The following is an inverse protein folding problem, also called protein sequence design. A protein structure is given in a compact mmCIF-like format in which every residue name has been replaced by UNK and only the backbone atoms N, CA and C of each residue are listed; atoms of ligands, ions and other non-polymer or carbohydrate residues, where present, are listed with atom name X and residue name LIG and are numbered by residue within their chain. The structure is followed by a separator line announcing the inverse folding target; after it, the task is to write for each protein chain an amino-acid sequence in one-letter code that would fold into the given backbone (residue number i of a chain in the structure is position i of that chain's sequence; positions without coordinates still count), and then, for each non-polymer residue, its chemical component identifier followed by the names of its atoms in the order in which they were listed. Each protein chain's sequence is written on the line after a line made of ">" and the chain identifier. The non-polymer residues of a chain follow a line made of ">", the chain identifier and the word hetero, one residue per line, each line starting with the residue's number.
data_IF_898279202120
#
_entry.id   IF_898279202120
#
_cell.length_a   1.000
_cell.length_b   1.000
_cell.length_c   1.000
_cell.angle_alpha   90.00
_cell.angle_beta   90.00
_cell.angle_gamma   90.00
#
_symmetry.space_group_name_H-M   'P 1'
#
loop_
_entity.id
_entity.type
_entity.pdbx_description
1 polymer ?
#
# COMPACT_ATOMS: atom_id res chain seq x y z
N UNK A 1 -68.01 24.99 -7.49
CA UNK A 1 -68.92 24.28 -8.40
C UNK A 1 -68.14 22.92 -8.04
N UNK A 2 -69.07 22.05 -7.87
CA UNK A 2 -68.63 20.72 -8.07
C UNK A 2 -69.38 20.80 -9.39
N UNK A 3 -68.84 19.40 -10.49
CA UNK A 3 -69.26 17.75 -10.04
C UNK A 3 -68.14 16.62 -9.93
N UNK A 4 -68.64 15.80 -9.06
CA UNK A 4 -69.22 14.50 -9.83
C UNK A 4 -67.61 13.58 -10.15
N UNK A 5 -67.59 12.48 -9.61
CA UNK A 5 -67.68 11.72 -8.81
C UNK A 5 -67.59 10.20 -9.73
N UNK A 6 -66.57 9.16 -9.80
CA UNK A 6 -66.81 7.54 -9.95
C UNK A 6 -65.47 7.23 -8.76
N UNK A 7 -66.21 5.98 -8.17
CA UNK A 7 -65.84 5.24 -6.87
C UNK A 7 -65.93 4.35 -8.46
N UNK A 8 -64.70 3.34 -8.46
CA UNK A 8 -64.83 2.26 -9.21
C UNK A 8 -64.17 1.13 -8.58
N UNK A 9 -64.73 0.24 -7.37
CA UNK A 9 -65.11 -0.95 -7.27
C UNK A 9 -64.16 -2.43 -7.69
N UNK A 10 -62.97 -2.18 -7.31
CA UNK A 10 -62.45 -3.71 -8.12
C UNK A 10 -61.88 -4.63 -7.10
N UNK A 11 -63.46 -5.15 -7.27
CA UNK A 11 -63.71 -6.93 -6.92
C UNK A 11 -62.62 -7.61 -6.54
N UNK A 12 -61.89 -8.66 -5.80
CA UNK A 12 -60.90 -9.27 -6.51
C UNK A 12 -60.30 -10.39 -7.34
N UNK A 13 -59.24 -10.38 -7.55
CA UNK A 13 -58.88 -11.77 -7.91
C UNK A 13 -57.70 -12.18 -7.54
N UNK A 14 -57.19 -13.07 -6.92
CA UNK A 14 -55.51 -13.12 -5.44
C UNK A 14 -55.05 -12.75 -6.87
N UNK A 15 -54.02 -12.12 -6.98
CA UNK A 15 -52.18 -12.21 -7.57
C UNK A 15 -51.10 -12.32 -6.44
N UNK A 16 -51.31 -13.81 -5.46
CA UNK A 16 -50.29 -13.79 -5.43
C UNK A 16 -48.75 -13.33 -6.15
N UNK A 17 -48.30 -12.07 -5.38
CA UNK A 17 -47.08 -11.72 -5.79
C UNK A 17 -45.93 -11.96 -5.13
N UNK A 18 -45.46 -12.75 -5.47
CA UNK A 18 -44.30 -13.82 -5.38
C UNK A 18 -43.38 -12.14 -5.07
N UNK A 19 -43.25 -11.60 -4.03
CA UNK A 19 -41.93 -10.31 -3.44
C UNK A 19 -40.39 -11.13 -4.12
N UNK A 20 -40.14 -11.27 -4.91
CA UNK A 20 -38.94 -12.23 -4.85
C UNK A 20 -37.61 -10.91 -3.94
N UNK A 21 -37.53 -10.91 -3.02
CA UNK A 21 -36.31 -10.10 -2.21
C UNK A 21 -34.96 -10.01 -2.97
N UNK A 22 -34.21 -9.09 -3.51
CA UNK A 22 -32.93 -9.29 -4.08
C UNK A 22 -32.00 -9.45 -2.82
N UNK A 23 -31.06 -10.46 -2.78
CA UNK A 23 -30.18 -10.82 -1.27
C UNK A 23 -29.36 -9.86 -2.24
N UNK A 24 -28.99 -8.49 -1.51
CA UNK A 24 -28.26 -7.90 -1.02
C UNK A 24 -26.80 -8.72 -0.74
N UNK A 25 -26.05 -9.25 -0.95
CA UNK A 25 -24.74 -9.80 -0.47
C UNK A 25 -23.80 -8.73 -0.22
N UNK A 26 -24.43 -8.07 1.14
CA UNK A 26 -22.95 -7.23 1.55
C UNK A 26 -21.55 -7.83 1.40
N UNK A 27 -20.72 -7.83 0.55
CA UNK A 27 -19.78 -7.60 1.07
C UNK A 27 -18.69 -7.32 2.13
N UNK A 28 -18.55 -8.17 2.91
CA UNK A 28 -17.69 -7.33 4.04
C UNK A 28 -16.50 -7.42 3.42
N UNK A 29 -15.73 -5.95 3.51
CA UNK A 29 -14.95 -5.30 3.08
C UNK A 29 -13.71 -5.92 4.13
N UNK A 30 -12.95 -7.07 4.05
CA UNK A 30 -11.88 -7.55 5.00
C UNK A 30 -11.05 -6.46 4.78
N UNK A 31 -10.88 -5.33 5.25
CA UNK A 31 -9.97 -4.26 5.42
C UNK A 31 -8.89 -5.12 6.18
N UNK A 32 -7.37 -5.83 5.34
CA UNK A 32 -6.29 -6.01 6.05
C UNK A 32 -5.97 -4.60 6.47
N UNK A 33 -4.48 -4.65 7.04
CA UNK A 33 -4.25 -2.94 7.78
C UNK A 33 -3.39 -2.35 6.91
N UNK A 34 -3.81 -1.21 7.00
CA UNK A 34 -3.49 -0.19 5.79
C UNK A 34 -2.27 0.01 5.68
N UNK A 35 -2.11 -0.57 4.07
CA UNK A 35 -0.61 -0.62 3.94
C UNK A 35 0.19 1.16 3.24
N UNK A 36 1.02 1.49 3.96
CA UNK A 36 1.57 3.06 4.01
C UNK A 36 2.91 3.14 3.26
N UNK A 37 3.92 1.85 3.62
CA UNK A 37 4.53 1.78 2.75
C UNK A 37 5.25 0.56 3.18
N UNK A 38 7.16 0.11 2.71
CA UNK A 38 7.38 -0.82 2.54
C UNK A 38 8.46 -0.25 3.52
N UNK A 39 9.43 -1.50 4.47
CA UNK A 39 10.35 -1.56 5.26
C UNK A 39 11.41 -1.94 4.79
N UNK A 40 12.41 -1.55 4.65
CA UNK A 40 14.04 -1.74 4.00
C UNK A 40 14.99 -1.86 4.71
N UNK A 41 15.83 -2.91 4.42
CA UNK A 41 17.29 -2.75 4.61
C UNK A 41 17.98 -2.49 3.87
N UNK A 42 18.97 -1.63 3.79
CA UNK A 42 19.73 -1.47 3.30
C UNK A 42 22.00 -2.10 3.90
N UNK A 43 22.52 -2.64 2.72
CA UNK A 43 23.64 -2.72 3.16
C UNK A 43 24.37 -2.52 2.17
N UNK A 44 25.42 -1.07 2.87
CA UNK A 44 26.54 -0.59 2.22
C UNK A 44 27.71 -1.59 2.34
N UNK A 45 28.06 -2.65 1.12
CA UNK A 45 29.15 -3.30 1.34
C UNK A 45 30.53 -3.01 1.63
N UNK A 46 30.88 -1.52 1.13
CA UNK A 46 32.47 -0.93 1.02
C UNK A 46 32.22 -0.63 2.95
N UNK A 47 31.01 -0.24 3.66
CA UNK A 47 31.47 -0.05 5.08
C UNK A 47 31.00 -0.84 6.07
N UNK A 48 30.23 -2.15 5.49
CA UNK A 48 30.10 -3.45 6.33
C UNK A 48 28.41 -2.51 7.05
N UNK A 49 27.66 -1.50 6.68
CA UNK A 49 27.15 -0.93 7.54
C UNK A 49 25.36 -0.94 6.81
N UNK A 50 24.40 -1.90 7.81
CA UNK A 50 23.09 -1.84 7.56
C UNK A 50 22.42 -1.00 8.16
N UNK A 51 21.41 -0.43 7.92
CA UNK A 51 20.59 0.81 7.70
C UNK A 51 19.03 -0.24 7.12
N UNK A 52 18.19 0.36 8.63
CA UNK A 52 16.95 0.35 7.99
C UNK A 52 16.21 1.17 7.98
N UNK A 53 15.06 1.77 6.70
CA UNK A 53 14.40 2.77 6.25
C UNK A 53 13.11 2.44 5.86
N UNK A 54 12.48 3.04 5.47
CA UNK A 54 10.80 3.32 5.41
C UNK A 54 11.06 3.58 3.89
N UNK A 55 10.24 3.69 3.19
CA UNK A 55 9.91 4.10 1.88
C UNK A 55 8.01 3.65 1.79
N UNK A 56 7.51 5.34 1.41
CA UNK A 56 6.58 5.53 1.20
C UNK A 56 6.16 5.24 -0.14
N UNK A 57 4.74 4.56 0.16
CA UNK A 57 3.95 4.01 -1.37
C UNK A 57 4.15 5.22 -2.46
N UNK A 58 4.77 5.04 -3.75
CA UNK A 58 4.64 6.21 -4.50
C UNK A 58 5.42 7.37 -4.05
N UNK A 59 6.63 7.15 -2.75
CA UNK A 59 7.59 8.20 -2.51
C UNK A 59 9.36 7.80 -3.44
N UNK A 60 9.88 8.91 -3.62
CA UNK A 60 11.58 8.31 -4.16
C UNK A 60 12.14 8.79 -2.66
N UNK A 61 12.88 7.63 -1.98
CA UNK A 61 13.55 7.73 -1.00
C UNK A 61 15.14 7.67 -1.29
N UNK A 62 16.17 7.75 -0.76
CA UNK A 62 17.38 7.86 -1.24
C UNK A 62 18.38 6.81 0.11
N UNK A 63 19.18 5.94 -0.54
CA UNK A 63 20.14 4.93 -0.06
C UNK A 63 21.38 5.46 -0.68
N UNK A 64 22.13 5.77 -0.27
CA UNK A 64 23.71 6.32 -1.40
C UNK A 64 22.87 7.10 -2.26
N UNK A 65 23.77 6.31 -3.61
CA UNK A 65 23.51 6.61 -4.59
C UNK A 65 22.61 5.86 -5.51
N UNK A 66 21.27 5.24 -4.59
CA UNK A 66 20.18 4.52 -5.17
C UNK A 66 19.15 5.91 -4.87
N UNK A 67 18.19 5.63 -5.92
CA UNK A 67 16.82 6.26 -6.31
C UNK A 67 15.64 5.08 -5.81
N UNK A 68 15.13 4.52 -4.81
CA UNK A 68 14.62 3.65 -4.43
C UNK A 68 12.46 4.32 -4.51
N UNK A 69 12.24 3.61 -5.25
CA UNK A 69 10.52 4.04 -4.95
C UNK A 69 9.83 2.35 -4.88
N UNK A 70 9.33 2.68 -3.47
CA UNK A 70 8.35 1.04 -3.57
C UNK A 70 6.68 1.28 -4.19
N UNK A 71 6.39 0.49 -5.00
CA UNK A 71 4.71 1.21 -5.76
C UNK A 71 3.73 0.56 -5.29
N UNK A 72 3.96 -0.75 -4.92
CA UNK A 72 3.20 -1.69 -3.90
C UNK A 72 3.91 -2.55 -2.87
N UNK A 73 3.49 -2.54 -1.33
CA UNK A 73 3.84 -3.55 -0.52
C UNK A 73 2.36 -4.53 -0.44
N UNK A 74 2.87 -5.82 0.08
CA UNK A 74 1.39 -6.47 0.25
C UNK A 74 1.90 -7.98 1.11
N UNK A 75 1.18 -7.59 2.29
CA UNK A 75 1.55 -8.75 3.36
C UNK A 75 0.39 -9.14 3.19
N UNK A 76 0.31 -10.72 3.32
CA UNK A 76 0.25 -12.16 3.51
C UNK A 76 -0.37 -11.59 5.09
N UNK A 77 -2.33 -12.21 5.33
CA UNK A 77 -2.84 -12.14 6.59
C UNK A 77 -2.48 -13.58 7.45
N UNK A 78 -2.52 -13.15 8.60
CA UNK A 78 -2.17 -14.67 9.74
C UNK A 78 -2.35 -15.84 9.46
N UNK A 79 -3.59 -15.84 8.86
CA UNK A 79 -4.18 -16.89 8.63
C UNK A 79 -3.82 -18.25 7.80
N UNK A 80 -2.59 -17.09 6.91
CA UNK A 80 -1.59 -17.94 5.40
C UNK A 80 0.00 -17.96 6.18
N UNK A 81 0.64 -18.67 5.27
CA UNK A 81 2.04 -18.75 5.54
C UNK A 81 2.92 -17.14 5.40
N UNK A 82 3.38 -16.60 6.59
CA UNK A 82 3.95 -15.29 6.29
C UNK A 82 4.68 -15.18 5.40
N UNK A 83 4.63 -13.99 4.45
CA UNK A 83 4.88 -13.19 3.57
C UNK A 83 4.54 -12.29 3.13
N UNK A 84 5.54 -11.06 2.59
CA UNK A 84 5.65 -9.85 2.74
C UNK A 84 6.49 -9.37 0.93
N UNK A 85 5.69 -9.25 -0.40
CA UNK A 85 5.91 -8.98 -1.25
C UNK A 85 5.59 -7.38 -1.54
N UNK A 86 6.92 -6.72 -2.47
CA UNK A 86 7.02 -5.32 -2.56
C UNK A 86 7.98 -5.53 -3.83
N UNK A 87 6.76 -4.22 -4.72
CA UNK A 87 7.18 -3.99 -5.96
C UNK A 87 8.30 -2.95 -5.92
N UNK A 88 9.55 -3.07 -6.22
CA UNK A 88 10.38 -1.85 -6.50
C UNK A 88 10.97 -1.57 -7.32
N UNK A 89 11.28 -0.46 -7.96
CA UNK A 89 12.23 0.21 -8.84
C UNK A 89 13.53 1.13 -7.92
N UNK A 90 14.33 0.62 -9.07
CA UNK A 90 15.62 0.97 -8.07
C UNK A 90 16.39 1.43 -9.13
N UNK A 91 17.08 2.80 -9.06
CA UNK A 91 18.01 3.72 -9.75
C UNK A 91 18.84 3.95 -8.96
N UNK A 92 20.36 4.32 -10.06
CA UNK A 92 21.15 4.89 -9.69
C UNK A 92 21.39 6.62 -10.18
N UNK A 93 21.51 6.81 -9.50
CA UNK A 93 22.08 8.37 -9.59
C UNK A 93 23.70 9.14 -8.98
N UNK A 94 24.19 8.91 -10.09
CA UNK A 94 25.81 8.84 -9.87
C UNK A 94 26.52 10.41 -9.80
N UNK A 95 27.23 11.12 -8.66
CA UNK A 95 27.52 11.91 -8.76
C UNK A 95 28.64 12.15 -10.28
N UNK A 96 28.35 13.42 -10.75
CA UNK A 96 28.87 13.79 -11.88
C UNK A 96 28.42 13.04 -13.09
N UNK A 97 27.52 12.23 -13.49
CA UNK A 97 27.16 11.50 -14.42
C UNK A 97 25.51 12.02 -14.87
N UNK A 98 25.34 12.23 -15.97
CA UNK A 98 24.02 13.02 -16.20
C UNK A 98 22.99 11.73 -16.53
N UNK A 99 21.87 11.71 -15.82
CA UNK A 99 20.81 11.24 -15.83
C UNK A 99 20.88 9.74 -14.48
N UNK A 100 19.95 9.05 -14.83
CA UNK A 100 19.35 7.83 -13.74
C UNK A 100 20.06 6.53 -14.92
N UNK A 101 20.58 5.64 -14.52
CA UNK A 101 20.71 4.38 -14.46
C UNK A 101 19.13 3.60 -13.90
N UNK A 102 18.76 2.50 -14.08
CA UNK A 102 17.55 1.88 -13.71
C UNK A 102 18.37 0.49 -13.71
N UNK A 103 18.19 0.02 -12.14
CA UNK A 103 19.30 -1.46 -11.52
C UNK A 103 18.50 -2.29 -11.29
N UNK A 104 17.20 -2.18 -10.97
CA UNK A 104 15.90 -2.88 -10.37
C UNK A 104 14.89 -2.45 -10.53
N UNK A 105 13.89 -3.08 -10.98
CA UNK A 105 12.34 -3.15 -11.38
C UNK A 105 11.69 -4.79 -11.41
N UNK A 106 10.80 -4.97 -9.89
CA UNK A 106 10.63 -6.08 -9.79
C UNK A 106 10.00 -6.62 -8.06
N UNK A 107 9.61 -7.73 -8.33
CA UNK A 107 8.84 -8.67 -7.15
C UNK A 107 9.74 -8.31 -6.31
N UNK A 108 10.23 -8.27 -4.97
CA UNK A 108 11.04 -8.54 -4.05
C UNK A 108 10.31 -9.24 -2.81
N UNK A 109 10.50 -10.84 -2.14
CA UNK A 109 9.78 -11.38 -1.59
C UNK A 109 10.93 -11.16 -0.02
N UNK A 110 10.43 -10.96 1.47
CA UNK A 110 10.67 -10.39 2.53
C UNK A 110 11.41 -11.86 2.90
N UNK A 111 10.62 -13.02 2.64
CA UNK A 111 11.37 -14.53 3.06
C UNK A 111 12.25 -15.07 2.03
N UNK A 112 12.48 -14.55 1.15
CA UNK A 112 13.19 -15.15 -0.10
C UNK A 112 14.02 -13.67 -0.87
N UNK A 113 14.90 -12.95 -0.36
CA UNK A 113 15.05 -12.03 -1.53
C UNK A 113 15.92 -12.15 -2.57
N UNK A 114 16.91 -13.19 -2.15
CA UNK A 114 17.81 -13.52 -3.32
C UNK A 114 17.34 -14.34 -4.37
N UNK A 115 15.52 -14.63 -4.43
CA UNK A 115 15.07 -14.79 -5.89
C UNK A 115 14.72 -13.89 -6.64
N UNK A 116 14.91 -12.50 -5.80
CA UNK A 116 15.20 -11.12 -7.24
C UNK A 116 15.83 -9.92 -6.23
N UNK A 117 17.08 -10.61 -6.25
CA UNK A 117 18.27 -9.72 -6.01
C UNK A 117 18.23 -8.09 -6.20
N UNK A 118 19.07 -7.00 -5.48
CA UNK A 118 19.57 -5.94 -6.26
C UNK A 118 21.05 -6.21 -6.08
N UNK A 119 21.05 -6.46 -7.64
CA UNK A 119 23.02 -6.30 -8.41
C UNK A 119 23.43 -5.41 -8.57
N UNK A 120 23.96 -4.33 -7.20
CA UNK A 120 24.86 -3.72 -7.29
C UNK A 120 25.90 -3.64 -6.79
N UNK A 121 27.69 -3.40 -7.06
CA UNK A 121 28.30 -3.50 -6.77
C UNK A 121 29.10 -3.11 -5.14
N UNK A 122 28.26 -2.11 -4.79
CA UNK A 122 28.69 -0.90 -3.36
C UNK A 122 27.44 -1.42 -2.61
N UNK A 123 26.08 -1.50 -2.81
CA UNK A 123 24.97 -1.26 -2.29
C UNK A 123 24.27 -2.79 -2.28
N UNK A 124 23.66 -3.44 -1.29
CA UNK A 124 22.15 -4.18 -1.28
C UNK A 124 20.98 -3.85 -0.70
N UNK A 125 19.79 -3.84 -1.27
CA UNK A 125 18.91 -2.84 -0.42
C UNK A 125 17.51 -4.76 -0.61
N UNK A 126 16.96 -4.84 0.50
CA UNK A 126 16.06 -5.80 0.40
C UNK A 126 14.96 -5.69 0.86
N UNK A 127 13.87 -6.34 0.88
CA UNK A 127 12.36 -6.21 2.00
C UNK A 127 12.16 -6.80 3.06
N UNK A 128 11.63 -6.25 4.01
CA UNK A 128 11.77 -6.67 5.51
C UNK A 128 9.97 -7.15 5.74
N UNK A 129 9.22 -5.59 5.50
CA UNK A 129 8.12 -6.13 6.02
C UNK A 129 7.30 -4.99 4.88
N UNK A 130 5.76 -4.77 5.33
CA UNK A 130 5.21 -3.56 5.13
C UNK A 130 5.14 -2.48 6.23
N UNK A 131 5.20 -1.38 6.18
CA UNK A 131 4.30 -0.25 6.91
C UNK A 131 3.21 -0.07 6.70
N UNK A 132 2.55 -0.17 8.20
CA UNK A 132 0.80 -0.18 8.45
C UNK A 132 0.59 0.84 9.57
N UNK A 133 -0.59 1.48 9.39
CA UNK A 133 -0.86 2.29 10.08
C UNK A 133 -1.16 2.03 11.83
N UNK A 134 -1.34 0.72 11.88
CA UNK A 134 -1.47 -0.31 13.00
C UNK A 134 -0.22 -0.49 13.47
N UNK A 135 1.19 -1.03 12.71
CA UNK A 135 2.20 -0.76 13.53
C UNK A 135 3.15 0.27 13.88
N UNK A 136 2.96 1.47 13.52
CA UNK A 136 3.61 2.85 13.84
C UNK A 136 2.55 2.72 15.47
N UNK A 137 1.62 2.14 15.81
CA UNK A 137 0.96 2.99 17.02
C UNK A 137 2.30 2.06 18.23
N UNK A 138 3.01 1.26 17.72
CA UNK A 138 3.51 0.08 19.03
C UNK A 138 4.82 0.64 18.89
N UNK A 139 5.37 1.28 17.96
CA UNK A 139 7.03 1.92 18.06
C UNK A 139 7.58 2.94 18.88
N UNK A 140 8.10 3.31 19.63
CA UNK A 140 8.98 4.31 19.89
C UNK A 140 9.21 5.49 19.38
N UNK A 141 8.61 6.70 19.90
CA UNK A 141 8.42 7.80 19.27
C UNK A 141 9.72 8.44 17.96
N UNK A 142 10.37 7.75 18.43
CA UNK A 142 12.02 8.19 17.57
C UNK A 142 11.91 7.73 16.37
N UNK A 143 11.60 6.74 16.29
CA UNK A 143 11.01 6.01 15.12
C UNK A 143 9.89 6.62 13.89
N UNK A 144 8.84 7.14 14.86
CA UNK A 144 7.36 7.51 14.12
C UNK A 144 7.80 8.49 12.66
N UNK A 145 7.71 7.94 11.83
CA UNK A 145 7.85 9.07 11.13
C UNK A 145 7.03 10.45 10.88
N UNK A 146 7.44 12.05 11.13
CA UNK A 146 6.76 13.09 11.03
C UNK A 146 5.68 13.01 9.96
N UNK A 147 4.60 12.40 10.84
CA UNK A 147 3.31 13.13 9.64
C UNK A 147 3.32 14.63 9.31
N UNK A 148 3.97 14.53 8.05
CA UNK A 148 4.05 15.73 7.25
C UNK A 148 2.87 16.50 7.84
N UNK A 149 2.39 17.46 8.42
CA UNK A 149 1.80 18.54 8.81
C UNK A 149 1.27 19.17 6.87
N UNK A 150 0.01 18.62 6.65
CA UNK A 150 -0.57 19.40 5.65
C UNK A 150 -0.45 21.22 5.67
N UNK A 151 0.42 21.98 4.96
CA UNK A 151 0.69 22.66 4.97
C UNK A 151 -0.81 23.72 5.11
N UNK A 152 -1.25 24.31 6.38
CA UNK A 152 -2.21 25.13 6.85
C UNK A 152 -2.06 26.34 5.82
N UNK A 153 -2.68 25.95 4.49
CA UNK A 153 -3.27 27.17 3.64
C UNK A 153 -4.56 27.73 3.59
N UNK A 154 -4.07 28.27 5.10
CA UNK A 154 -5.75 29.97 4.95
C UNK A 154 -4.76 30.79 5.90
N UNK A 155 -4.39 32.02 5.51
CA UNK A 155 -4.24 32.93 5.34
C UNK A 155 -5.20 33.91 5.46
N UNK A 156 -5.41 34.46 6.67
CA UNK A 156 -6.96 35.73 6.77
C UNK A 156 -6.42 36.08 7.99
#
# INVERSE_FOLDING_TARGET
>A
MKPSGVVARILGLGILIFITNPAIAQSGSDLGPEVRGALLRGLDKITARITTFEAPLGEEVQFGTLRIIAQTCRKRPPEEAPEVAVFLEIDEERPGESGRQPLFSGWMFASSPALSALEHPVYDVWVIDCSTADADSDLPESLKSPATPKADANRE
#
